data_IF_263905309950
#
_entry.id   IF_263905309950
#
_cell.length_a   1.000
_cell.length_b   1.000
_cell.length_c   1.000
_cell.angle_alpha   90.00
_cell.angle_beta   90.00
_cell.angle_gamma   90.00
#
_symmetry.space_group_name_H-M   'P 1'
#
loop_
_entity.id
_entity.type
_entity.pdbx_description
1 polymer ?
#
# COMPACT_ATOMS: atom_id res chain seq x y z
N UNK A 1 7.13 10.59 -1.26
CA UNK A 1 8.16 9.29 -1.55
C UNK A 1 8.06 9.15 -3.20
N UNK A 2 8.87 8.93 -3.64
CA UNK A 2 9.27 8.59 -5.11
C UNK A 2 8.73 6.95 -5.53
N UNK A 3 8.17 6.70 -6.42
CA UNK A 3 8.23 4.87 -7.00
C UNK A 3 9.57 4.62 -6.98
N UNK A 4 10.20 5.20 -7.57
CA UNK A 4 11.68 4.58 -7.85
C UNK A 4 12.01 4.05 -6.53
N UNK A 5 12.27 4.76 -6.13
CA UNK A 5 12.79 4.67 -4.34
C UNK A 5 12.19 3.59 -3.74
N UNK A 6 10.90 3.58 -3.79
CA UNK A 6 10.73 2.53 -2.64
C UNK A 6 10.87 1.41 -3.17
N UNK A 7 10.45 0.80 -4.61
CA UNK A 7 11.17 -0.26 -4.89
C UNK A 7 12.50 -0.77 -4.92
N UNK A 8 13.86 0.86 -4.66
CA UNK A 8 14.89 0.26 -4.56
C UNK A 8 14.98 -0.64 -3.02
N UNK A 9 14.32 0.60 -2.10
CA UNK A 9 14.65 0.05 -0.80
C UNK A 9 14.04 -1.63 -0.46
N UNK A 10 12.83 -2.24 -1.13
CA UNK A 10 12.05 -3.20 -1.13
C UNK A 10 12.85 -4.50 -1.93
N UNK A 11 13.70 -4.28 -2.90
CA UNK A 11 14.62 -5.15 -3.38
C UNK A 11 15.92 -5.09 -2.27
N UNK A 12 16.23 -4.17 -1.85
CA UNK A 12 17.31 -4.67 -0.53
C UNK A 12 16.55 -4.90 0.52
N UNK A 13 15.38 -4.95 1.20
CA UNK A 13 15.11 -5.58 1.63
C UNK A 13 14.92 -5.09 2.99
N UNK A 14 14.96 -3.10 2.58
CA UNK A 14 14.75 -2.39 3.51
C UNK A 14 13.52 -1.61 3.97
N UNK A 15 12.69 -2.43 4.37
CA UNK A 15 11.25 -2.44 5.06
C UNK A 15 10.80 -3.33 6.03
N UNK A 16 9.66 -2.79 6.87
CA UNK A 16 9.03 -3.44 7.74
C UNK A 16 7.66 -3.66 7.51
N UNK A 17 7.03 -4.10 8.25
CA UNK A 17 5.33 -4.51 8.78
C UNK A 17 5.42 -3.60 9.73
N UNK A 18 3.88 -3.14 10.19
CA UNK A 18 3.33 -2.37 11.24
C UNK A 18 2.50 -3.58 11.61
N UNK A 19 2.63 -3.64 12.80
CA UNK A 19 1.45 -4.70 13.22
C UNK A 19 0.12 -4.85 12.81
N UNK A 20 -0.21 -3.21 12.53
CA UNK A 20 -1.46 -2.99 11.80
C UNK A 20 -1.57 -4.40 10.09
N UNK A 21 -0.60 -3.97 9.66
CA UNK A 21 -0.15 -4.46 7.99
C UNK A 21 -0.37 -5.74 8.63
N UNK A 22 0.42 -6.62 9.35
CA UNK A 22 0.21 -7.91 10.25
C UNK A 22 -1.02 -8.52 9.59
N UNK A 23 -2.13 -7.47 10.80
CA UNK A 23 -3.31 -8.36 10.96
C UNK A 23 -3.99 -8.12 9.53
N UNK A 24 -3.65 -7.02 9.04
CA UNK A 24 -4.21 -6.93 7.64
C UNK A 24 -4.04 -8.16 6.45
N UNK A 25 -2.51 -8.01 6.23
CA UNK A 25 -2.73 -9.32 5.35
C UNK A 25 -3.04 -10.42 5.56
N UNK A 26 -2.79 -11.12 6.82
CA UNK A 26 -3.71 -12.27 7.27
C UNK A 26 -5.37 -12.31 7.14
N UNK A 27 -6.13 -11.36 7.27
CA UNK A 27 -7.23 -11.64 6.78
C UNK A 27 -7.57 -11.50 5.78
N UNK A 28 -6.84 -11.00 4.74
CA UNK A 28 -7.26 -11.01 3.57
C UNK A 28 -6.69 -12.30 2.76
N UNK A 29 -5.78 -13.07 3.63
CA UNK A 29 -4.63 -14.28 3.18
C UNK A 29 -3.68 -14.06 2.41
N UNK A 30 -2.91 -12.78 2.39
CA UNK A 30 -2.08 -12.27 1.67
C UNK A 30 -0.52 -13.03 2.36
N UNK A 31 0.18 -13.03 1.59
CA UNK A 31 1.65 -14.17 1.97
C UNK A 31 2.60 -12.32 1.35
N UNK A 32 3.82 -12.94 2.22
CA UNK A 32 4.79 -11.64 2.14
C UNK A 32 5.46 -11.79 0.70
N UNK A 33 5.29 -12.87 -0.29
CA UNK A 33 5.94 -12.93 -1.22
C UNK A 33 4.75 -12.01 -2.11
N UNK A 34 3.23 -12.52 -2.20
CA UNK A 34 2.17 -11.45 -2.97
C UNK A 34 2.47 -10.33 -2.73
N UNK A 35 2.63 -9.41 -1.54
CA UNK A 35 3.16 -8.49 -1.08
C UNK A 35 4.24 -7.68 -1.71
N UNK A 36 5.28 -8.10 -1.93
CA UNK A 36 6.31 -7.97 -2.23
C UNK A 36 5.95 -7.77 -3.75
N UNK A 37 5.49 -8.57 -4.63
CA UNK A 37 5.50 -8.75 -5.91
C UNK A 37 4.54 -7.42 -6.50
N UNK A 38 3.75 -7.32 -5.60
CA UNK A 38 2.80 -6.08 -5.58
C UNK A 38 3.69 -4.87 -5.30
N UNK A 39 4.53 -4.64 -4.00
CA UNK A 39 5.07 -3.57 -4.25
C UNK A 39 5.91 -3.56 -5.77
N UNK A 40 6.62 -4.29 -5.98
CA UNK A 40 7.51 -4.32 -7.39
C UNK A 40 6.96 -3.26 -8.43
N UNK A 41 5.59 -4.38 -8.69
CA UNK A 41 5.00 -4.33 -9.89
C UNK A 41 4.62 -2.84 -9.88
N UNK A 42 4.23 -2.35 -8.99
CA UNK A 42 3.20 -1.23 -8.18
C UNK A 42 3.38 -0.14 -8.99
N UNK A 43 2.34 0.65 -9.01
CA UNK A 43 2.12 2.45 -9.16
C UNK A 43 1.95 3.07 -7.50
N UNK A 44 2.02 3.92 -7.61
CA UNK A 44 1.10 5.04 -6.35
C UNK A 44 0.20 5.80 -7.14
N UNK A 45 -0.92 5.27 -6.69
CA UNK A 45 -2.11 5.98 -6.98
C UNK A 45 -2.68 7.00 -6.07
N UNK A 46 -2.16 7.01 -4.89
CA UNK A 46 -3.04 8.35 -4.47
C UNK A 46 -1.59 8.61 -3.43
N UNK A 47 -1.26 9.94 -3.32
CA UNK A 47 -0.13 10.74 -2.30
C UNK A 47 -0.51 10.94 -1.45
N UNK A 48 -0.05 10.91 -0.03
CA UNK A 48 -0.28 11.57 1.33
C UNK A 48 0.98 12.83 1.93
N UNK A 49 0.76 13.99 1.61
CA UNK A 49 1.52 15.05 2.31
C UNK A 49 1.55 14.56 3.69
N UNK A 50 2.68 15.08 4.29
CA UNK A 50 3.01 15.05 5.26
C UNK A 50 2.34 16.11 6.00
N UNK A 51 1.68 15.82 7.53
CA UNK A 51 0.68 16.34 8.13
C UNK A 51 1.05 16.25 9.19
N UNK A 52 2.32 15.46 9.80
CA UNK A 52 2.87 15.78 11.12
C UNK A 52 3.25 14.19 11.61
N UNK A 53 3.27 13.57 10.92
CA UNK A 53 3.25 12.34 10.56
C UNK A 53 4.51 11.59 9.74
N UNK A 54 4.77 12.24 8.91
CA UNK A 54 5.56 11.88 7.94
C UNK A 54 4.91 11.81 6.05
N UNK A 55 5.12 11.61 5.00
CA UNK A 55 4.46 11.67 4.12
C UNK A 55 3.79 9.85 4.01
N UNK A 56 2.98 9.76 3.06
CA UNK A 56 2.84 8.76 2.63
C UNK A 56 2.34 8.06 1.18
N UNK A 57 2.48 7.25 0.91
CA UNK A 57 1.43 6.69 -0.58
C UNK A 57 0.43 5.96 -0.40
N UNK A 58 -0.48 5.36 -1.41
CA UNK A 58 -0.84 4.30 -1.51
C UNK A 58 -0.59 3.52 -2.81
N UNK A 59 -0.17 2.20 -2.78
CA UNK A 59 0.27 1.79 -3.97
C UNK A 59 -0.88 0.64 -4.25
N UNK A 60 -0.64 0.86 -5.42
CA UNK A 60 -1.73 -0.50 -6.36
C UNK A 60 -0.97 -1.20 -7.02
N UNK A 61 -0.58 -2.52 -6.67
CA UNK A 61 0.30 -3.94 -7.70
C UNK A 61 -0.59 -4.93 -7.32
N UNK A 62 0.32 -5.88 -8.47
CA UNK A 62 -0.29 -7.59 -8.22
C UNK A 62 0.27 -8.05 -8.06
N UNK A 63 -0.22 -9.37 -7.61
CA UNK A 63 0.47 -10.30 -7.14
C UNK A 63 0.05 -11.70 -8.16
N UNK A 64 0.33 -11.39 -9.34
CA UNK A 64 0.23 -11.87 -10.56
C UNK A 64 -1.37 -11.42 -10.56
N UNK A 65 -2.82 -11.97 -10.66
CA UNK A 65 -3.59 -11.27 -10.82
C UNK A 65 -4.37 -11.21 -9.93
N UNK A 66 -4.40 -10.61 -8.80
CA UNK A 66 -4.57 -10.32 -7.38
C UNK A 66 -3.85 -8.80 -7.43
N UNK A 67 -5.32 -8.24 -7.91
CA UNK A 67 -4.81 -6.74 -6.94
C UNK A 67 -4.77 -6.06 -5.79
N UNK A 68 -3.66 -5.68 -5.44
CA UNK A 68 -3.00 -5.24 -3.62
C UNK A 68 -2.98 -3.96 -3.55
N UNK A 69 -3.41 -3.19 -2.82
CA UNK A 69 -3.34 -2.21 -2.24
C UNK A 69 -2.25 -1.97 -0.92
N UNK A 70 -1.32 -1.18 -1.66
CA UNK A 70 -0.43 -0.94 -0.05
C UNK A 70 0.00 0.21 0.56
N UNK A 71 -0.66 0.51 1.69
CA UNK A 71 -0.32 2.01 2.02
C UNK A 71 1.25 2.25 2.65
N UNK A 72 2.06 2.89 2.69
CA UNK A 72 3.40 3.16 2.96
C UNK A 72 3.49 4.63 3.22
N UNK A 73 5.17 4.53 4.36
CA UNK A 73 5.23 5.83 4.72
C UNK A 73 6.97 5.08 4.81
N UNK A 74 7.47 6.33 5.48
CA UNK A 74 9.09 6.45 5.97
C UNK A 74 8.86 6.08 7.46
N UNK A 75 10.17 5.00 7.89
CA UNK A 75 10.15 4.61 9.27
C UNK A 75 11.79 4.66 9.18
N UNK A 76 12.77 6.07 9.73
CA UNK A 76 13.55 6.32 9.13
C UNK A 76 13.89 6.29 7.30
N UNK A 77 14.92 5.50 7.71
CA UNK A 77 15.07 5.06 5.97
C UNK A 77 14.60 3.91 5.27
N UNK A 78 13.76 3.62 6.38
CA UNK A 78 12.89 2.49 6.06
C UNK A 78 11.75 2.56 5.21
N UNK A 79 11.45 1.91 4.38
CA UNK A 79 9.91 1.99 3.71
C UNK A 79 8.84 0.96 4.49
N UNK A 80 7.98 1.88 5.40
CA UNK A 80 7.10 0.97 6.20
C UNK A 80 5.78 0.85 5.22
N UNK A 81 5.11 -0.40 5.63
CA UNK A 81 3.86 -1.10 4.84
C UNK A 81 3.08 -1.05 6.14
N UNK A 82 2.18 0.26 5.99
CA UNK A 82 1.55 0.29 6.97
C UNK A 82 -0.22 -0.41 7.01
N UNK A 83 -0.62 -0.14 5.80
CA UNK A 83 -1.77 -0.82 5.40
C UNK A 83 -2.01 -1.81 4.08
N UNK A 84 -2.42 -3.08 4.30
CA UNK A 84 -1.99 -3.94 3.39
C UNK A 84 -3.80 -4.69 2.70
N UNK A 85 -4.35 -4.62 1.84
CA UNK A 85 -5.76 -5.57 1.88
C UNK A 85 -6.14 -5.70 0.33
N UNK A 86 -6.54 -5.94 -0.56
CA UNK A 86 -7.14 -6.70 -1.45
C UNK A 86 -8.54 -5.62 -1.46
N UNK A 87 -8.29 -4.55 -2.88
CA UNK A 87 -9.75 -3.71 -3.00
C UNK A 87 -11.01 -4.43 -3.36
N UNK A 88 -12.24 -4.14 -2.57
CA UNK A 88 -13.38 -4.83 -2.67
C UNK A 88 -14.32 -3.45 -2.72
N UNK A 89 -15.48 -3.57 -3.00
CA UNK A 89 -16.94 -2.99 -2.94
C UNK A 89 -16.61 -3.32 -1.59
N UNK A 90 -17.78 -2.48 -0.89
CA UNK A 90 -18.34 -1.25 -1.31
C UNK A 90 -17.15 0.18 -1.17
N UNK A 91 -16.17 -0.40 -0.73
CA UNK A 91 -14.66 0.51 -0.67
C UNK A 91 -14.23 1.57 -2.06
N UNK A 92 -13.93 0.38 -2.67
CA UNK A 92 -13.47 0.85 -4.23
C UNK A 92 -14.77 -0.03 -5.28
N UNK A 93 -14.66 0.72 -6.21
CA UNK A 93 -15.56 -0.01 -7.50
C UNK A 93 -15.11 -0.95 -7.81
N UNK A 94 -13.68 -0.66 -8.73
CA UNK A 94 -11.99 -1.16 -9.18
C UNK A 94 -11.23 -0.89 -8.36
N UNK A 95 -10.02 -1.70 -8.87
CA UNK A 95 -9.03 -1.57 -8.21
C UNK A 95 -8.42 0.10 -7.89
N UNK A 96 -8.62 1.26 -9.01
CA UNK A 96 -7.83 2.43 -9.12
C UNK A 96 -9.19 3.08 -8.74
N UNK A 97 -10.24 3.00 -8.56
CA UNK A 97 -11.07 3.63 -8.35
C UNK A 97 -11.75 3.52 -6.79
N UNK A 98 -11.87 4.71 -6.21
CA UNK A 98 -12.92 4.46 -4.51
C UNK A 98 -14.48 4.95 -5.37
N UNK A 99 -15.39 4.44 -4.18
CA UNK A 99 -16.68 4.47 -4.48
C UNK A 99 -16.69 5.67 -3.98
N UNK A 100 -17.81 6.83 -4.48
CA UNK A 100 -18.02 8.12 -4.17
C UNK A 100 -18.44 7.93 -2.54
N UNK A 101 -19.15 6.84 -2.17
CA UNK A 101 -19.46 7.07 -0.65
C UNK A 101 -18.26 6.83 0.36
N UNK A 102 -17.07 6.25 -0.20
CA UNK A 102 -15.82 6.42 0.66
C UNK A 102 -14.81 7.57 0.00
N UNK A 103 -15.29 8.39 -1.18
CA UNK A 103 -14.55 9.40 -1.28
C UNK A 103 -13.61 10.40 0.17
N UNK A 104 -12.87 10.47 0.14
CA UNK A 104 -12.32 11.13 1.41
C UNK A 104 -12.65 12.51 1.58
N UNK A 105 -13.39 13.56 0.01
CA UNK A 105 -13.94 14.72 0.40
C UNK A 105 -15.11 14.92 0.96
N UNK A 106 -15.78 13.47 1.62
CA UNK A 106 -17.35 13.98 2.00
C UNK A 106 -16.99 13.40 3.39
N UNK A 107 -15.96 12.77 4.24
CA UNK A 107 -15.84 12.85 5.38
C UNK A 107 -15.61 13.94 6.59
#
# INVERSE_FOLDING_TARGET
>A
MKQAEIKRKVRRGDYIYTLHAEIERKADDLTFGQIEKALLSGKILERYPDSGRGEGCLILGFAEEIPVHIVCGWRGDKVAIITVYVPKPPKFIDPWTRSKMYDKKKV
#
